data_IF_480840682271
#
_entry.id   IF_480840682271
#
_cell.length_a   1.000
_cell.length_b   1.000
_cell.length_c   1.000
_cell.angle_alpha   90.00
_cell.angle_beta   90.00
_cell.angle_gamma   90.00
#
_symmetry.space_group_name_H-M   'P 1'
#
loop_
_entity.id
_entity.type
_entity.pdbx_description
1 polymer ?
#
# COMPACT_ATOMS: atom_id res chain seq x y z
N UNK A 1 -16.15 20.03 11.20
CA UNK A 1 -15.02 21.25 12.39
C UNK A 1 -14.92 20.17 13.96
N UNK A 2 -16.08 19.70 14.04
CA UNK A 2 -16.73 18.55 14.88
C UNK A 2 -16.14 17.39 15.15
N UNK A 3 -16.34 16.79 13.50
CA UNK A 3 -15.24 15.37 13.54
C UNK A 3 -14.23 15.46 13.65
N UNK A 4 -13.14 16.52 13.05
CA UNK A 4 -12.05 16.41 13.26
C UNK A 4 -11.38 16.43 14.97
N UNK A 5 -12.12 17.69 15.87
CA UNK A 5 -11.93 17.66 17.12
C UNK A 5 -11.71 16.44 18.06
N UNK A 6 -12.95 15.51 17.65
CA UNK A 6 -13.37 14.19 18.27
C UNK A 6 -12.00 13.33 18.19
N UNK A 7 -11.49 13.10 16.90
CA UNK A 7 -10.08 12.45 16.01
C UNK A 7 -8.72 12.85 17.02
N UNK A 8 -8.62 14.52 17.22
CA UNK A 8 -7.93 15.35 17.56
C UNK A 8 -7.64 14.58 19.41
N UNK A 9 -8.84 14.46 19.99
CA UNK A 9 -9.25 13.71 21.34
C UNK A 9 -8.38 12.73 22.01
N UNK A 10 -8.70 11.49 20.57
CA UNK A 10 -8.57 10.55 20.77
C UNK A 10 -6.82 10.17 20.06
N UNK A 11 -6.44 11.13 19.11
CA UNK A 11 -5.02 10.90 19.16
C UNK A 11 -4.55 11.50 20.47
N UNK A 12 -5.37 12.33 21.35
CA UNK A 12 -4.25 12.98 22.54
C UNK A 12 -3.65 14.33 21.57
N UNK A 13 -3.66 15.12 20.54
CA UNK A 13 -3.07 16.31 19.77
C UNK A 13 -4.10 16.94 20.13
N UNK A 14 -2.63 17.96 20.85
CA UNK A 14 -2.86 19.55 21.25
C UNK A 14 -2.58 20.93 20.53
N UNK A 15 -1.60 20.06 19.66
CA UNK A 15 -1.31 21.49 18.39
C UNK A 15 -1.04 20.74 17.42
N UNK A 16 -0.97 21.71 16.28
CA UNK A 16 -0.37 21.13 15.15
C UNK A 16 0.64 20.31 15.01
N UNK A 17 1.98 20.76 15.57
CA UNK A 17 2.97 20.15 15.61
C UNK A 17 2.91 18.83 16.18
N UNK A 18 1.90 18.14 17.31
CA UNK A 18 2.28 16.86 17.80
C UNK A 18 1.36 15.88 16.57
N UNK A 19 0.34 16.58 15.71
CA UNK A 19 0.31 16.12 14.83
C UNK A 19 0.96 15.56 13.46
N UNK A 20 1.84 17.07 13.12
CA UNK A 20 3.24 16.70 12.34
C UNK A 20 4.46 15.49 12.97
N UNK A 21 4.41 15.36 14.37
CA UNK A 21 5.27 14.68 14.67
C UNK A 21 4.83 12.95 15.10
N UNK A 22 3.56 12.56 14.41
CA UNK A 22 2.83 11.65 14.19
C UNK A 22 2.93 10.53 12.53
N UNK A 23 4.32 10.53 12.77
CA UNK A 23 5.09 9.60 11.44
C UNK A 23 4.53 8.78 11.29
N UNK A 24 5.03 8.42 10.64
CA UNK A 24 4.29 7.21 9.66
C UNK A 24 5.19 5.80 10.07
N UNK A 25 4.96 5.05 10.84
CA UNK A 25 5.20 3.47 11.53
C UNK A 25 5.91 2.51 10.03
N UNK A 26 5.67 2.79 8.84
CA UNK A 26 6.22 2.38 8.04
C UNK A 26 5.48 2.93 6.26
N UNK A 27 6.06 2.13 5.54
CA UNK A 27 5.53 2.80 3.78
C UNK A 27 5.24 1.44 3.25
N UNK A 28 4.46 2.18 2.24
CA UNK A 28 3.76 1.01 1.33
C UNK A 28 3.90 1.50 0.18
N UNK A 29 5.15 1.26 -0.53
CA UNK A 29 5.67 1.36 -1.86
C UNK A 29 4.95 0.09 -3.00
N UNK A 30 4.21 1.03 -3.35
CA UNK A 30 3.04 0.40 -5.02
C UNK A 30 4.02 0.47 -6.37
N UNK A 31 5.23 0.97 -6.61
CA UNK A 31 6.20 1.07 -7.53
C UNK A 31 6.05 -0.11 -8.50
N UNK A 32 6.15 -0.64 -9.85
CA UNK A 32 6.33 -1.72 -10.54
C UNK A 32 7.56 -2.07 -10.07
N UNK A 33 7.44 -3.40 -10.26
CA UNK A 33 8.97 -3.99 -9.87
C UNK A 33 10.00 -4.25 -11.10
N UNK A 34 10.85 -4.03 -11.70
CA UNK A 34 11.73 -4.16 -12.83
C UNK A 34 12.53 -5.28 -12.67
N UNK A 35 12.32 -6.44 -11.82
CA UNK A 35 13.07 -7.47 -11.26
C UNK A 35 12.40 -8.77 -10.60
N UNK A 36 12.50 -9.99 -10.78
CA UNK A 36 11.84 -10.33 -9.35
C UNK A 36 12.78 -11.18 -8.24
N UNK A 37 12.34 -10.57 -7.36
CA UNK A 37 13.16 -10.91 -6.10
C UNK A 37 12.35 -11.69 -4.65
N UNK A 38 13.31 -12.66 -4.97
CA UNK A 38 12.57 -13.52 -3.71
C UNK A 38 13.02 -12.93 -2.41
N UNK A 39 11.20 -13.18 -1.92
CA UNK A 39 11.90 -12.60 -0.12
C UNK A 39 10.86 -11.46 0.24
N UNK A 40 10.93 -10.35 -1.24
CA UNK A 40 10.53 -8.75 -0.67
C UNK A 40 9.07 -8.84 -1.00
N UNK A 41 8.82 -7.88 -0.78
CA UNK A 41 7.50 -7.56 -1.56
C UNK A 41 6.87 -6.31 -2.10
N UNK A 42 6.64 -7.29 -3.41
CA UNK A 42 6.58 -6.65 -4.75
C UNK A 42 5.29 -6.07 -5.77
N UNK A 43 5.78 -5.33 -6.82
CA UNK A 43 3.88 -5.14 -7.35
C UNK A 43 4.65 -5.43 -8.91
N UNK A 44 3.68 -5.90 -9.77
CA UNK A 44 3.61 -6.67 -10.70
C UNK A 44 2.39 -5.88 -11.58
N UNK A 45 2.40 -6.13 -12.69
CA UNK A 45 1.37 -6.00 -13.71
C UNK A 45 1.34 -6.97 -14.60
N UNK A 46 0.20 -7.55 -13.87
CA UNK A 46 0.02 -9.35 -14.34
C UNK A 46 -1.29 -9.84 -14.67
N UNK A 47 -1.35 -10.71 -15.77
CA UNK A 47 -2.62 -11.04 -16.67
C UNK A 47 -3.10 -12.36 -15.97
N UNK A 48 -4.25 -12.31 -15.67
CA UNK A 48 -4.63 -13.51 -15.09
C UNK A 48 -4.76 -14.93 -16.26
N UNK A 49 -3.43 -15.78 -16.23
CA UNK A 49 -3.31 -16.96 -17.67
C UNK A 49 -4.33 -18.04 -16.94
N UNK A 50 -4.52 -18.76 -15.85
CA UNK A 50 -5.25 -19.45 -15.88
C UNK A 50 -5.81 -19.71 -14.05
N UNK A 51 -6.96 -19.66 -13.86
CA UNK A 51 -7.86 -19.66 -12.35
C UNK A 51 -8.42 -21.40 -11.88
N UNK A 52 -8.05 -22.01 -10.91
CA UNK A 52 -8.79 -23.43 -10.83
C UNK A 52 -8.99 -23.22 -8.92
N UNK A 53 -9.76 -23.86 -8.85
CA UNK A 53 -10.10 -24.10 -7.17
C UNK A 53 -9.96 -25.75 -7.03
N UNK A 54 -9.09 -25.65 -6.14
CA UNK A 54 -8.70 -26.74 -5.30
C UNK A 54 -8.69 -26.59 -3.59
N UNK A 55 -9.60 -27.64 -3.22
CA UNK A 55 -9.82 -28.24 -1.74
C UNK A 55 -10.30 -26.45 -0.86
N UNK A 56 -11.32 -25.45 -1.90
CA UNK A 56 -11.69 -24.17 -1.24
C UNK A 56 -10.67 -23.33 -1.23
N UNK A 57 -9.60 -23.24 -2.07
CA UNK A 57 -8.35 -22.68 -2.24
C UNK A 57 -8.61 -22.14 -3.81
N UNK A 58 -8.43 -21.19 -4.18
CA UNK A 58 -8.60 -20.37 -5.56
C UNK A 58 -7.21 -20.15 -5.89
N UNK A 59 -6.48 -21.46 -6.82
CA UNK A 59 -5.39 -20.79 -7.64
C UNK A 59 -5.40 -20.11 -8.55
N UNK A 60 -4.42 -19.67 -8.69
CA UNK A 60 -4.47 -18.34 -9.77
C UNK A 60 -2.49 -18.28 -10.56
N UNK A 61 -2.71 -18.93 -11.64
CA UNK A 61 -1.20 -18.44 -12.21
C UNK A 61 -1.44 -16.99 -13.40
N UNK A 62 -0.79 -16.26 -12.61
CA UNK A 62 -0.47 -14.85 -13.19
C UNK A 62 0.84 -14.82 -14.29
N UNK A 63 0.80 -13.99 -15.59
CA UNK A 63 1.28 -13.82 -16.11
C UNK A 63 1.83 -12.59 -15.89
N UNK A 64 3.10 -12.32 -16.31
CA UNK A 64 4.01 -10.81 -16.23
C UNK A 64 4.96 -10.61 -17.40
N UNK A 65 4.15 -10.22 -18.03
CA UNK A 65 4.83 -9.83 -19.43
C UNK A 65 5.98 -8.70 -19.25
N UNK A 66 5.88 -7.64 -18.68
CA UNK A 66 7.36 -7.02 -18.36
C UNK A 66 8.62 -7.80 -18.18
N UNK A 67 8.60 -8.89 -17.69
CA UNK A 67 9.05 -9.73 -16.95
C UNK A 67 9.55 -11.45 -17.23
N UNK A 68 8.71 -11.30 -18.34
CA UNK A 68 8.76 -12.92 -19.53
C UNK A 68 8.73 -14.02 -18.58
N UNK A 69 7.78 -13.92 -17.48
CA UNK A 69 7.97 -14.46 -16.20
C UNK A 69 6.33 -15.07 -15.57
N UNK A 70 6.04 -16.06 -15.11
CA UNK A 70 4.86 -16.66 -14.65
C UNK A 70 5.25 -16.37 -12.77
N UNK A 71 4.18 -16.25 -12.19
CA UNK A 71 4.15 -16.39 -10.76
C UNK A 71 2.45 -17.62 -10.56
N UNK A 72 2.40 -18.56 -9.68
CA UNK A 72 1.55 -19.05 -9.11
C UNK A 72 0.82 -18.55 -7.45
N UNK A 73 -0.33 -18.05 -7.22
CA UNK A 73 -0.82 -17.70 -6.27
C UNK A 73 -1.76 -18.56 -5.78
N UNK A 74 -2.25 -18.45 -4.20
CA UNK A 74 -2.92 -19.60 -3.61
C UNK A 74 -3.81 -18.22 -2.97
N UNK A 75 -4.90 -18.22 -2.89
CA UNK A 75 -5.99 -17.41 -1.87
C UNK A 75 -6.70 -18.79 -1.05
N UNK A 76 -6.94 -18.61 0.47
CA UNK A 76 -6.72 -19.58 1.35
C UNK A 76 -8.17 -19.42 1.09
N UNK A 77 -9.06 -17.81 1.96
CA UNK A 77 -10.18 -17.56 2.11
C UNK A 77 -10.55 -16.84 1.30
N UNK A 78 -11.24 -17.46 0.16
CA UNK A 78 -11.76 -16.90 -1.23
C UNK A 78 -13.47 -16.94 -0.88
N UNK A 79 -13.78 -15.78 -2.14
CA UNK A 79 -14.85 -15.05 -1.22
C UNK A 79 -15.37 -14.94 -3.10
N UNK A 80 -16.71 -14.67 -3.20
CA UNK A 80 -17.47 -14.55 -4.42
C UNK A 80 -16.95 -13.33 -5.46
N UNK A 81 -16.68 -12.43 -4.72
CA UNK A 81 -15.70 -11.11 -4.98
C UNK A 81 -14.23 -11.83 -5.14
N UNK A 82 -13.71 -12.56 -5.16
CA UNK A 82 -12.56 -13.27 -5.57
C UNK A 82 -12.55 -13.80 -7.13
N UNK A 83 -13.06 -14.51 -7.24
CA UNK A 83 -13.81 -15.18 -8.59
C UNK A 83 -14.27 -14.28 -9.69
N UNK A 84 -15.15 -13.36 -9.23
CA UNK A 84 -15.40 -11.89 -9.81
C UNK A 84 -14.22 -11.13 -10.54
N UNK A 85 -13.18 -10.99 -9.43
CA UNK A 85 -11.70 -10.02 -9.78
C UNK A 85 -11.16 -10.62 -10.98
N UNK A 86 -10.76 -12.13 -10.35
CA UNK A 86 -9.50 -13.57 -11.27
C UNK A 86 -10.29 -14.15 -11.99
N UNK A 87 -10.58 -13.54 -13.28
CA UNK A 87 -10.88 -14.15 -14.24
C UNK A 87 -9.93 -14.38 -15.34
N UNK A 88 -9.87 -15.60 -16.09
CA UNK A 88 -9.01 -15.98 -17.13
C UNK A 88 -9.49 -14.34 -18.13
N UNK A 89 -7.29 -13.94 -18.15
CA UNK A 89 -7.45 -12.83 -18.99
C UNK A 89 -7.56 -11.46 -18.61
N UNK A 90 -7.86 -11.72 -17.31
CA UNK A 90 -7.90 -9.91 -16.72
C UNK A 90 -6.82 -9.41 -16.07
N UNK A 91 -6.62 -8.54 -16.24
CA UNK A 91 -5.17 -7.40 -15.53
C UNK A 91 -5.62 -6.96 -14.46
N UNK A 92 -4.71 -7.26 -13.47
CA UNK A 92 -4.27 -6.75 -12.22
C UNK A 92 -3.02 -5.84 -12.16
N UNK A 93 -2.74 -4.75 -11.18
CA UNK A 93 -1.66 -4.43 -10.50
C UNK A 93 -1.44 -5.64 -9.35
N UNK A 94 -0.78 -6.32 -8.65
CA UNK A 94 -0.95 -7.40 -8.28
C UNK A 94 0.44 -6.73 -7.02
N UNK A 95 -0.42 -6.68 -5.68
CA UNK A 95 1.18 -6.69 -4.49
C UNK A 95 1.37 -7.70 -3.95
N UNK A 96 2.16 -8.45 -3.44
CA UNK A 96 2.69 -9.19 -2.58
C UNK A 96 3.98 -9.57 -2.49
N UNK A 97 4.08 -10.38 -0.97
CA UNK A 97 5.47 -10.88 -1.06
C UNK A 97 5.74 -11.94 -2.34
N UNK A 98 7.19 -12.09 -2.55
CA UNK A 98 7.61 -13.06 -3.63
C UNK A 98 7.96 -13.86 -2.97
N UNK A 99 7.63 -15.54 -3.09
CA UNK A 99 8.79 -16.66 -2.47
C UNK A 99 8.55 -17.81 -3.62
N UNK A 100 9.66 -18.60 -3.19
CA UNK A 100 10.00 -19.67 -4.29
C UNK A 100 9.38 -21.08 -3.64
N UNK A 101 8.95 -21.81 -4.13
CA UNK A 101 8.42 -23.43 -3.19
C UNK A 101 8.82 -24.20 -4.67
N UNK A 102 9.27 -25.11 -4.25
CA UNK A 102 9.71 -26.23 -5.27
C UNK A 102 10.53 -26.06 -6.95
N UNK A 103 10.99 -24.59 -6.78
CA UNK A 103 11.61 -24.04 -8.26
C UNK A 103 10.40 -23.42 -9.22
N UNK A 104 9.49 -22.83 -7.94
CA UNK A 104 8.34 -22.27 -8.85
C UNK A 104 7.84 -20.97 -7.90
N UNK A 105 8.20 -19.82 -8.44
CA UNK A 105 7.68 -18.79 -8.06
C UNK A 105 6.56 -18.44 -7.34
N UNK A 106 6.14 -17.92 -6.53
CA UNK A 106 4.48 -18.14 -5.67
C UNK A 106 4.39 -15.98 -5.33
N UNK A 107 3.18 -15.92 -5.55
CA UNK A 107 2.92 -14.88 -4.14
C UNK A 107 1.40 -14.90 -3.90
N UNK A 108 1.41 -15.64 -2.73
CA UNK A 108 0.51 -15.81 -2.09
C UNK A 108 -0.49 -14.71 -1.43
N UNK A 109 -1.82 -15.07 -1.84
CA UNK A 109 -2.47 -13.69 -1.05
C UNK A 109 -2.41 -12.09 -1.71
N UNK A 110 -2.42 -12.52 -3.02
CA UNK A 110 -1.84 -11.18 -3.34
C UNK A 110 -2.68 -9.76 -3.24
N UNK A 111 -2.62 -8.91 -3.47
CA UNK A 111 -3.43 -7.79 -2.82
C UNK A 111 -3.69 -7.08 -4.42
N UNK A 112 -4.96 -6.94 -5.05
CA UNK A 112 -4.90 -6.05 -6.37
C UNK A 112 -5.56 -4.50 -6.37
N UNK A 113 -4.42 -3.96 -6.34
CA UNK A 113 -4.17 -2.29 -6.41
C UNK A 113 -5.30 -2.03 -7.38
N UNK A 114 -5.48 -0.56 -7.49
CA UNK A 114 -6.12 0.30 -8.32
C UNK A 114 -5.25 1.24 -8.77
N UNK A 115 -4.33 1.56 -8.15
CA UNK A 115 -2.86 2.79 -8.63
C UNK A 115 -2.07 2.40 -8.21
N UNK A 116 -1.29 2.26 -8.84
CA UNK A 116 0.70 2.26 -8.72
C UNK A 116 1.57 3.40 -8.72
N UNK A 117 2.91 3.41 -8.40
CA UNK A 117 4.00 4.42 -8.61
C UNK A 117 3.42 5.27 -7.45
N UNK A 118 2.70 4.99 -6.63
CA UNK A 118 3.19 5.97 -4.90
C UNK A 118 3.46 5.43 -3.74
N UNK A 119 4.56 5.93 -3.14
CA UNK A 119 4.71 5.32 -1.85
C UNK A 119 3.84 6.04 -0.43
N UNK A 120 3.19 5.30 -0.04
CA UNK A 120 1.90 5.59 0.68
C UNK A 120 2.53 5.10 2.06
N UNK A 121 2.79 6.38 2.79
CA UNK A 121 2.90 6.29 4.41
C UNK A 121 1.30 5.48 4.98
N UNK A 122 2.00 4.82 5.90
CA UNK A 122 1.00 4.26 6.67
C UNK A 122 1.01 4.57 8.57
N UNK A 123 0.80 4.84 9.25
CA UNK A 123 0.35 5.57 10.64
C UNK A 123 -0.18 4.73 11.76
N UNK A 124 0.84 3.91 12.77
CA UNK A 124 0.25 2.89 13.39
C UNK A 124 -0.59 4.23 14.61
N UNK A 125 -1.94 4.03 14.78
CA UNK A 125 -2.77 5.23 15.65
C UNK A 125 -4.26 3.96 15.94
N UNK A 126 -4.92 5.10 16.94
CA UNK A 126 -5.93 4.54 17.75
C UNK A 126 -7.40 4.88 16.22
N UNK A 127 -7.24 5.74 15.31
CA UNK A 127 -8.02 5.75 14.38
C UNK A 127 -7.93 4.90 13.05
N UNK A 128 -8.75 5.33 12.06
CA UNK A 128 -9.32 4.73 10.99
C UNK A 128 -7.90 4.95 10.03
N UNK A 129 -7.00 4.71 8.91
CA UNK A 129 -6.01 4.46 8.52
C UNK A 129 -6.48 5.94 7.60
N UNK A 130 -7.64 5.60 7.11
CA UNK A 130 -8.53 6.72 5.99
C UNK A 130 -8.51 7.65 6.71
N UNK A 131 -8.77 8.13 8.20
CA UNK A 131 -9.38 9.54 8.91
C UNK A 131 -7.54 9.93 9.11
N UNK A 132 -6.85 9.19 9.48
CA UNK A 132 -5.38 9.87 9.49
C UNK A 132 -5.00 10.48 8.64
N UNK A 133 -5.07 9.78 7.16
CA UNK A 133 -4.75 10.50 6.14
C UNK A 133 -5.96 11.62 5.84
N UNK A 134 -7.09 11.68 5.88
CA UNK A 134 -7.80 12.78 6.09
C UNK A 134 -7.45 14.15 6.60
N UNK A 135 -6.22 13.63 7.98
CA UNK A 135 -5.82 14.78 8.99
C UNK A 135 -4.84 15.10 8.25
N UNK A 136 -3.91 14.54 8.09
CA UNK A 136 -2.38 14.94 7.79
C UNK A 136 -2.73 15.25 6.48
N UNK A 137 -3.39 15.63 5.71
CA UNK A 137 -3.42 15.69 4.15
C UNK A 137 -4.26 17.55 4.13
N UNK A 138 -5.13 17.58 5.20
CA UNK A 138 -6.21 18.82 5.39
C UNK A 138 -4.96 19.83 6.17
N UNK A 139 -4.46 19.09 7.09
CA UNK A 139 -3.67 19.91 8.30
C UNK A 139 -1.81 20.18 8.09
N UNK A 140 -1.19 19.22 7.72
CA UNK A 140 0.13 18.91 7.41
C UNK A 140 0.06 19.16 5.87
N UNK A 141 0.98 20.81 5.81
CA UNK A 141 1.16 21.28 4.44
C UNK A 141 2.38 22.30 4.96
N UNK A 142 3.26 22.73 4.23
CA UNK A 142 3.72 23.59 4.31
C UNK A 142 3.34 25.00 4.98
N UNK A 143 2.47 25.25 3.93
CA UNK A 143 1.89 26.93 4.68
C UNK A 143 1.78 26.91 6.24
N UNK A 144 0.67 25.66 7.40
CA UNK A 144 0.54 25.71 7.91
C UNK A 144 1.88 25.28 8.95
N UNK A 145 2.93 24.38 8.57
CA UNK A 145 4.19 24.11 9.39
C UNK A 145 4.91 25.71 9.43
N UNK A 146 5.31 25.92 8.41
CA UNK A 146 5.71 27.56 8.50
C UNK A 146 5.10 28.53 9.49
N UNK A 147 3.75 28.60 9.48
CA UNK A 147 2.94 29.39 10.75
C UNK A 147 3.07 29.27 12.23
N UNK A 148 3.34 27.72 11.93
CA UNK A 148 3.82 26.98 13.40
C UNK A 148 5.38 27.59 13.42
N UNK A 149 5.70 28.20 12.86
CA UNK A 149 7.49 28.75 13.16
C UNK A 149 8.08 27.93 12.83
N UNK A 150 8.13 26.94 11.94
CA UNK A 150 9.51 26.09 11.61
C UNK A 150 9.54 26.28 10.52
N UNK A 151 11.51 26.37 10.18
CA UNK A 151 12.01 26.81 9.38
C UNK A 151 12.49 25.87 8.27
N UNK A 152 13.05 26.15 6.88
CA UNK A 152 12.60 25.55 5.67
C UNK A 152 13.14 24.00 5.72
N UNK A 153 14.14 23.83 6.18
CA UNK A 153 14.79 22.35 6.32
C UNK A 153 13.85 21.22 7.68
N UNK A 154 13.53 22.10 8.44
CA UNK A 154 12.55 21.35 8.93
C UNK A 154 10.71 20.90 8.42
N UNK A 155 10.70 21.66 7.52
CA UNK A 155 9.00 21.68 6.93
C UNK A 155 9.41 20.79 6.02
N UNK A 156 10.65 20.96 5.19
CA UNK A 156 10.90 19.66 4.10
C UNK A 156 11.34 17.97 4.47
N UNK A 157 11.70 18.37 5.57
CA UNK A 157 11.85 16.93 6.46
C UNK A 157 10.59 16.02 7.11
N UNK A 158 9.23 17.05 7.45
CA UNK A 158 8.47 16.53 7.71
C UNK A 158 7.50 16.27 7.03
N UNK A 159 7.96 17.34 5.63
CA UNK A 159 6.54 17.16 4.32
C UNK A 159 7.40 15.86 4.02
N UNK A 160 8.80 15.61 3.47
CA UNK A 160 9.23 14.09 2.97
C UNK A 160 8.56 12.65 3.42
N UNK A 161 8.76 12.90 5.01
CA UNK A 161 8.07 11.85 5.81
C UNK A 161 7.26 11.37 5.35
N UNK A 162 6.34 12.31 5.28
CA UNK A 162 4.43 12.31 5.20
C UNK A 162 3.80 12.15 3.64
N UNK A 163 4.69 12.62 2.93
CA UNK A 163 4.59 12.48 1.48
C UNK A 163 5.36 12.19 0.77
N UNK A 164 5.96 11.12 0.69
CA UNK A 164 7.46 10.86 0.18
C UNK A 164 7.15 10.77 -1.48
N UNK A 165 8.22 10.88 -2.34
CA UNK A 165 7.81 11.07 -3.24
C UNK A 165 8.98 9.76 -4.23
N UNK A 166 8.26 9.00 -5.25
CA UNK A 166 9.45 8.24 -5.53
C UNK A 166 10.94 8.86 -6.49
N UNK A 167 11.84 8.49 -5.82
CA UNK A 167 13.58 9.46 -6.57
C UNK A 167 13.88 8.46 -7.63
#
# INVERSE_FOLDING_TARGET
>A
MQEAKALFQKLKIISLLDLALLLPSSYNNTTLSKSIKVGETQVFDAIVREVSNFNGKLHIEFDIPALESSLNSMLFRVTPYHYKLFTVGSRHYIQGRVEEYRGKLQMNQPKSLKKVGEIIPKYSSAIKESSMRSLIECYINEQMLYAEGLEGREVAVLMGLHYPQNT
#
